data_IF_658846957751
#
_entry.id   IF_658846957751
#
_cell.length_a   1.000
_cell.length_b   1.000
_cell.length_c   1.000
_cell.angle_alpha   90.00
_cell.angle_beta   90.00
_cell.angle_gamma   90.00
#
_symmetry.space_group_name_H-M   'P 1'
#
loop_
_entity.id
_entity.type
_entity.pdbx_description
1 polymer ?
#
# COMPACT_ATOMS: atom_id res chain seq x y z
N UNK A 1 33.66 -14.49 23.99
CA UNK A 1 32.72 -14.23 23.21
C UNK A 1 31.05 -14.24 23.72
N UNK A 2 30.80 -15.25 24.10
CA UNK A 2 29.10 -15.26 24.37
C UNK A 2 28.29 -13.95 24.79
N UNK A 3 29.21 -12.72 25.18
CA UNK A 3 27.96 -11.65 25.87
C UNK A 3 28.01 -10.99 24.90
N UNK A 4 28.70 -10.85 23.50
CA UNK A 4 28.98 -10.41 22.47
C UNK A 4 27.07 -10.51 21.62
N UNK A 5 27.02 -12.26 21.59
CA UNK A 5 26.16 -12.62 20.34
C UNK A 5 24.75 -12.29 21.99
N UNK A 6 24.55 -11.90 22.95
CA UNK A 6 23.48 -11.92 23.70
C UNK A 6 23.11 -10.64 23.55
N UNK A 7 23.77 -9.21 23.20
CA UNK A 7 23.46 -8.14 22.88
C UNK A 7 22.47 -8.04 21.31
N UNK A 8 23.19 -8.86 20.08
CA UNK A 8 22.25 -8.69 19.40
C UNK A 8 20.85 -8.90 19.34
N UNK A 9 20.48 -10.08 19.53
CA UNK A 9 18.85 -10.03 20.09
C UNK A 9 18.76 -8.95 20.98
N UNK A 10 19.02 -8.62 22.15
CA UNK A 10 18.51 -7.56 23.02
C UNK A 10 18.26 -6.06 22.17
N UNK A 11 19.31 -6.01 21.40
CA UNK A 11 19.38 -4.64 20.34
C UNK A 11 17.98 -4.97 19.79
N UNK A 12 17.97 -6.24 19.12
CA UNK A 12 16.52 -6.73 17.84
C UNK A 12 15.11 -5.74 18.61
N UNK A 13 14.92 -6.84 19.54
CA UNK A 13 13.73 -6.69 20.36
C UNK A 13 13.64 -5.38 21.11
N UNK A 14 14.51 -4.71 21.75
CA UNK A 14 14.53 -3.35 22.02
C UNK A 14 14.20 -2.43 20.77
N UNK A 15 14.77 -2.68 19.41
CA UNK A 15 13.98 -1.73 18.39
C UNK A 15 12.57 -2.40 18.29
N UNK A 16 12.25 -3.44 18.21
CA UNK A 16 10.89 -3.79 17.73
C UNK A 16 10.50 -3.60 18.61
N UNK A 17 10.15 -3.39 19.83
CA UNK A 17 9.47 -2.79 21.01
C UNK A 17 9.71 -1.07 21.13
N UNK A 18 10.86 -0.64 20.41
CA UNK A 18 10.66 0.97 20.55
C UNK A 18 9.61 1.38 19.44
N UNK A 19 9.68 0.53 18.50
CA UNK A 19 9.03 0.89 16.78
C UNK A 19 7.35 0.41 17.40
N UNK A 20 7.18 -0.32 17.94
CA UNK A 20 5.57 -0.55 18.04
C UNK A 20 4.97 0.10 19.50
N UNK A 21 5.89 0.62 20.17
CA UNK A 21 5.62 1.82 21.55
C UNK A 21 4.97 2.96 21.25
N UNK A 22 4.89 3.45 20.42
CA UNK A 22 3.75 4.40 19.96
C UNK A 22 2.63 4.57 19.12
N UNK A 23 2.53 2.89 18.49
CA UNK A 23 1.47 2.29 17.87
C UNK A 23 0.26 1.64 19.08
N UNK A 24 1.17 1.15 20.35
CA UNK A 24 0.79 0.52 21.50
C UNK A 24 0.02 1.92 21.99
N UNK A 25 0.47 2.92 22.20
CA UNK A 25 -0.25 4.05 22.81
C UNK A 25 -0.91 4.81 22.44
N UNK A 26 -1.11 5.11 21.08
CA UNK A 26 -2.13 4.88 20.09
C UNK A 26 -3.37 4.50 20.12
N UNK A 27 -3.26 3.06 20.45
CA UNK A 27 -4.29 2.39 20.61
C UNK A 27 -4.95 1.93 22.17
N UNK A 28 -3.53 2.60 23.18
CA UNK A 28 -4.71 2.53 24.65
C UNK A 28 -5.51 3.66 24.73
N UNK A 29 -4.92 5.24 23.99
CA UNK A 29 -5.53 5.93 24.30
C UNK A 29 -6.77 6.23 22.91
N UNK A 30 -6.81 5.05 22.51
CA UNK A 30 -8.00 5.10 21.77
C UNK A 30 -9.56 4.71 22.54
N UNK A 31 -9.29 4.28 23.98
CA UNK A 31 -10.20 3.66 24.93
C UNK A 31 -9.87 4.29 25.89
N UNK A 32 -9.10 5.74 25.77
CA UNK A 32 -9.58 7.01 26.74
C UNK A 32 -10.68 7.02 26.75
N UNK A 33 -11.69 7.28 28.11
CA UNK A 33 -12.26 8.06 28.24
C UNK A 33 -12.55 9.48 27.97
N UNK A 34 -11.99 10.42 28.58
CA UNK A 34 -11.79 11.48 28.05
C UNK A 34 -11.26 11.96 26.49
N UNK A 35 -11.07 13.42 26.59
CA UNK A 35 -10.56 13.96 24.99
C UNK A 35 -9.46 14.34 24.87
N UNK A 36 -8.88 14.24 26.21
CA UNK A 36 -7.27 14.41 26.69
C UNK A 36 -6.81 13.71 25.46
N UNK A 37 -5.55 14.12 24.43
CA UNK A 37 -4.85 13.51 23.75
C UNK A 37 -3.21 13.01 24.77
N UNK A 38 -3.22 13.54 26.22
CA UNK A 38 -2.02 13.33 26.61
C UNK A 38 -2.13 12.53 28.23
N UNK A 39 -3.46 13.28 28.44
CA UNK A 39 -3.70 12.88 29.80
C UNK A 39 -4.48 11.43 29.85
N UNK A 40 -4.04 10.40 30.53
CA UNK A 40 -4.82 8.88 30.88
C UNK A 40 -6.05 9.57 31.57
N UNK A 41 -7.82 9.07 30.86
CA UNK A 41 -8.88 9.56 31.84
C UNK A 41 -9.59 8.65 32.43
N UNK A 42 -9.16 7.35 32.25
CA UNK A 42 -9.95 6.15 32.61
C UNK A 42 -10.24 4.81 31.02
N UNK A 43 -10.31 3.66 31.55
CA UNK A 43 -10.56 2.28 30.26
C UNK A 43 -12.17 2.72 29.86
N UNK A 44 -12.45 3.09 28.35
CA UNK A 44 -13.31 3.16 27.80
C UNK A 44 -13.77 2.98 26.52
N UNK A 45 -15.18 2.40 25.95
CA UNK A 45 -15.41 2.26 24.68
C UNK A 45 -15.71 3.55 24.11
N UNK A 46 -16.02 4.89 24.68
CA UNK A 46 -17.27 5.98 24.08
C UNK A 46 -16.60 6.22 23.23
N UNK A 47 -15.33 5.81 22.22
CA UNK A 47 -14.90 6.53 20.72
C UNK A 47 -15.43 5.37 20.12
N UNK A 48 -15.93 4.20 20.41
CA UNK A 48 -15.88 3.45 19.75
C UNK A 48 -17.07 3.24 19.60
N UNK A 49 -18.38 3.01 20.39
CA UNK A 49 -19.58 2.59 20.79
C UNK A 49 -20.64 3.82 21.02
N UNK A 50 -19.87 4.13 22.38
CA UNK A 50 -20.53 4.95 23.19
C UNK A 50 -20.96 6.46 23.07
N UNK A 51 -20.54 7.33 22.18
CA UNK A 51 -20.61 8.81 21.55
C UNK A 51 -21.75 8.83 20.40
N UNK A 52 -22.84 9.45 20.70
CA UNK A 52 -23.70 9.44 19.94
C UNK A 52 -23.21 10.21 18.33
N UNK A 53 -22.27 11.62 19.02
CA UNK A 53 -22.02 12.27 17.83
C UNK A 53 -20.13 12.32 17.61
N UNK A 54 -19.50 11.83 17.96
CA UNK A 54 -18.05 11.31 17.86
C UNK A 54 -17.65 9.67 17.82
N UNK A 55 -18.23 9.05 18.48
CA UNK A 55 -17.45 7.56 18.14
C UNK A 55 -17.72 7.43 16.71
N UNK A 56 -16.68 6.39 16.02
CA UNK A 56 -16.67 5.46 14.77
C UNK A 56 -18.34 5.12 14.49
N UNK A 57 -18.65 4.11 15.13
CA UNK A 57 -19.82 3.45 14.61
C UNK A 57 -21.31 4.45 14.73
N UNK A 58 -21.05 5.65 15.18
CA UNK A 58 -22.19 6.75 14.82
C UNK A 58 -21.58 7.70 14.01
N UNK A 59 -20.85 8.24 13.69
CA UNK A 59 -20.05 9.06 12.58
C UNK A 59 -20.56 8.15 10.98
N UNK A 60 -21.22 8.55 10.52
CA UNK A 60 -21.26 8.06 8.77
C UNK A 60 -20.05 8.63 7.80
N UNK A 61 -19.29 9.71 8.35
CA UNK A 61 -18.48 9.75 7.16
C UNK A 61 -17.20 9.26 7.42
N UNK A 62 -17.28 8.96 9.05
CA UNK A 62 -15.76 8.02 9.05
C UNK A 62 -16.07 6.27 8.81
N UNK A 63 -17.02 5.92 8.92
CA UNK A 63 -17.87 4.75 8.52
C UNK A 63 -17.51 4.51 6.85
N UNK A 64 -18.12 5.81 5.94
CA UNK A 64 -18.26 5.59 4.87
C UNK A 64 -16.60 6.07 4.44
N UNK A 65 -15.20 6.38 4.80
CA UNK A 65 -14.10 6.53 4.66
C UNK A 65 -13.39 5.23 5.19
N UNK A 66 -13.57 4.71 6.01
CA UNK A 66 -13.22 3.05 6.01
C UNK A 66 -13.96 1.70 5.21
N UNK A 67 -14.85 2.01 4.50
CA UNK A 67 -15.42 1.70 3.47
C UNK A 67 -14.68 1.72 1.91
N UNK A 68 -14.65 2.79 2.11
CA UNK A 68 -13.99 3.54 0.71
C UNK A 68 -12.26 3.27 0.40
N UNK A 69 -11.59 3.14 1.87
CA UNK A 69 -10.45 2.64 1.87
C UNK A 69 -9.94 1.26 1.63
N UNK A 70 -11.39 0.30 2.24
CA UNK A 70 -11.09 -0.71 2.25
C UNK A 70 -11.21 -1.31 0.12
N UNK A 71 -12.15 -0.58 0.06
CA UNK A 71 -12.69 -1.01 -1.17
C UNK A 71 -11.50 -0.55 -2.05
N UNK A 72 -11.11 0.70 -1.60
CA UNK A 72 -9.71 1.31 -2.86
C UNK A 72 -8.80 0.33 -2.77
N UNK A 73 -8.09 -0.49 -1.69
CA UNK A 73 -7.10 -0.86 -1.09
C UNK A 73 -7.15 -2.11 -2.37
N UNK A 74 -8.41 -3.41 -2.45
CA UNK A 74 -8.47 -4.37 -2.74
C UNK A 74 -8.85 -4.59 -3.96
N UNK A 75 -9.48 -3.47 -4.63
CA UNK A 75 -9.73 -3.28 -5.99
C UNK A 75 -8.21 -2.84 -6.83
N UNK A 76 -7.42 -1.71 -5.86
CA UNK A 76 -5.86 -1.52 -6.79
C UNK A 76 -5.47 -2.82 -6.51
N UNK A 77 -5.69 -3.43 -5.36
CA UNK A 77 -4.79 -5.15 -5.56
C UNK A 77 -4.83 -6.01 -6.80
N UNK A 78 -6.11 -6.09 -6.86
CA UNK A 78 -6.67 -6.97 -8.06
C UNK A 78 -6.25 -6.81 -8.88
N UNK A 79 -6.11 -5.34 -9.36
CA UNK A 79 -5.47 -4.75 -10.24
C UNK A 79 -4.08 -5.11 -10.22
N UNK A 80 -3.17 -4.08 -9.78
CA UNK A 80 -1.99 -4.09 -10.04
C UNK A 80 -1.26 -5.48 -9.56
N UNK A 81 -1.66 -6.03 -8.87
CA UNK A 81 -0.88 -7.61 -8.54
C UNK A 81 -0.88 -8.44 -9.88
N UNK A 82 -1.41 -8.77 -10.80
CA UNK A 82 -1.26 -9.43 -12.23
C UNK A 82 -0.72 -8.74 -13.12
N UNK A 83 -1.02 -7.64 -12.62
CA UNK A 83 -0.23 -6.44 -13.66
C UNK A 83 0.87 -6.24 -14.09
N UNK A 84 1.63 -6.05 -12.05
CA UNK A 84 3.10 -6.17 -11.93
C UNK A 84 3.52 -7.70 -12.20
N UNK A 85 2.81 -8.61 -12.11
CA UNK A 85 3.68 -10.18 -12.04
C UNK A 85 4.15 -10.31 -13.50
N UNK A 86 2.66 -9.82 -14.60
CA UNK A 86 3.16 -9.89 -15.77
C UNK A 86 4.15 -9.01 -16.43
N UNK A 87 4.59 -7.75 -16.20
CA UNK A 87 5.14 -7.31 -16.01
C UNK A 87 6.40 -7.46 -15.81
N UNK A 88 7.06 -7.75 -14.56
CA UNK A 88 8.02 -8.56 -14.03
C UNK A 88 8.63 -9.75 -14.78
N UNK A 89 7.47 -10.83 -15.18
CA UNK A 89 7.93 -11.64 -15.94
C UNK A 89 8.16 -11.36 -17.36
N UNK A 90 7.72 -10.24 -18.29
CA UNK A 90 8.38 -9.84 -19.35
C UNK A 90 9.77 -9.08 -19.47
N UNK A 91 9.89 -8.32 -18.28
CA UNK A 91 10.92 -7.81 -17.83
C UNK A 91 11.68 -8.71 -17.96
N UNK A 92 12.01 -9.97 -17.62
CA UNK A 92 13.09 -10.77 -16.83
C UNK A 92 13.48 -11.57 -18.12
N UNK A 93 12.25 -11.65 -19.39
CA UNK A 93 12.69 -11.77 -20.40
C UNK A 93 13.38 -10.99 -21.75
N UNK A 94 13.40 -9.66 -21.67
CA UNK A 94 14.14 -8.64 -22.15
C UNK A 94 15.59 -8.49 -21.76
N UNK A 95 16.43 -8.37 -23.15
CA UNK A 95 17.91 -8.66 -22.86
C UNK A 95 18.10 -7.59 -23.88
N UNK A 96 19.58 -7.17 -23.60
CA UNK A 96 20.34 -5.99 -24.20
C UNK A 96 19.67 -4.46 -24.17
N UNK A 97 20.10 -3.13 -24.68
CA UNK A 97 19.81 -1.95 -24.41
C UNK A 97 18.26 -1.72 -23.81
N UNK A 98 17.14 -2.25 -24.55
CA UNK A 98 15.65 -2.44 -24.23
C UNK A 98 15.54 -2.81 -22.55
N UNK A 99 16.37 -3.77 -22.08
CA UNK A 99 16.25 -3.98 -20.71
C UNK A 99 16.59 -3.21 -19.64
N UNK A 100 17.35 -2.02 -19.97
CA UNK A 100 17.98 -1.08 -19.50
C UNK A 100 16.69 0.14 -19.18
N UNK A 101 16.08 0.16 -20.35
CA UNK A 101 15.31 1.26 -20.46
C UNK A 101 14.17 0.91 -19.20
N UNK A 102 13.52 -0.71 -19.65
CA UNK A 102 12.23 -0.83 -18.85
C UNK A 102 12.59 -1.01 -17.05
N UNK A 103 14.14 -1.48 -16.84
CA UNK A 103 13.92 -1.26 -15.54
C UNK A 103 14.44 0.24 -15.10
N UNK A 104 14.97 1.19 -16.20
CA UNK A 104 14.83 2.46 -15.61
C UNK A 104 13.95 2.59 -15.35
N UNK A 105 12.56 2.90 -16.55
CA UNK A 105 11.03 3.08 -16.38
C UNK A 105 10.34 2.59 -15.01
N UNK A 106 10.48 1.38 -14.65
CA UNK A 106 9.96 0.63 -13.43
C UNK A 106 10.35 1.20 -12.42
N UNK A 107 11.65 1.20 -12.20
CA UNK A 107 12.12 2.58 -11.43
C UNK A 107 11.81 3.33 -10.55
N UNK A 108 11.11 4.43 -11.43
CA UNK A 108 11.30 5.54 -11.60
C UNK A 108 10.39 6.01 -10.12
N UNK A 109 9.19 4.99 -10.10
CA UNK A 109 8.00 5.54 -8.84
C UNK A 109 9.04 5.27 -7.27
N UNK A 110 9.96 4.14 -7.66
CA UNK A 110 10.59 3.77 -6.44
C UNK A 110 12.02 5.05 -5.58
N UNK A 111 12.22 6.12 -6.92
CA UNK A 111 13.21 7.29 -6.43
C UNK A 111 12.25 8.34 -6.57
N UNK A 112 11.07 8.28 -7.25
CA UNK A 112 10.43 9.97 -7.19
C UNK A 112 9.73 10.12 -5.99
N UNK A 113 9.49 11.47 -5.12
CA UNK A 113 9.04 11.65 -4.14
C UNK A 113 7.40 11.46 -4.82
N UNK A 114 6.67 11.25 -3.61
CA UNK A 114 5.57 10.62 -4.10
C UNK A 114 4.52 11.53 -3.91
N UNK A 115 4.74 13.22 -3.30
CA UNK A 115 4.36 14.43 -3.29
C UNK A 115 4.20 14.73 -4.79
N UNK A 116 5.21 14.60 -5.65
CA UNK A 116 5.25 14.61 -6.93
C UNK A 116 4.90 13.94 -7.39
N UNK A 117 4.75 13.27 -7.31
CA UNK A 117 3.63 11.94 -8.14
C UNK A 117 2.30 11.89 -8.14
N UNK A 118 1.82 12.55 -7.00
CA UNK A 118 0.41 12.72 -6.44
C UNK A 118 -0.02 14.07 -7.49
N UNK A 119 0.85 15.28 -7.14
CA UNK A 119 0.63 16.73 -7.95
C UNK A 119 0.54 16.11 -9.81
N UNK A 120 1.46 15.86 -9.77
CA UNK A 120 1.88 15.15 -11.63
C UNK A 120 0.46 14.46 -12.20
N UNK A 121 0.09 13.29 -11.19
CA UNK A 121 -1.25 12.63 -11.62
C UNK A 121 -2.34 13.42 -11.48
N UNK A 122 -2.18 14.27 -10.74
CA UNK A 122 -3.84 15.56 -10.49
C UNK A 122 -3.39 16.62 -12.07
N UNK A 123 -2.56 16.96 -12.47
CA UNK A 123 -2.38 17.62 -13.68
C UNK A 123 -2.91 16.52 -14.90
N UNK A 124 -2.75 15.03 -14.87
CA UNK A 124 -2.71 14.16 -15.88
C UNK A 124 -4.64 13.95 -15.85
N UNK A 125 -5.03 13.61 -15.20
CA UNK A 125 -6.57 13.60 -14.47
C UNK A 125 -7.24 14.90 -14.55
N UNK A 126 -6.35 16.45 -14.93
CA UNK A 126 -6.84 17.15 -15.41
C UNK A 126 -7.29 17.95 -16.68
N UNK A 127 -5.89 17.27 -17.21
CA UNK A 127 -5.83 17.99 -18.28
C UNK A 127 -5.63 16.85 -19.55
N UNK A 128 -5.07 15.85 -19.72
CA UNK A 128 -4.71 14.76 -20.63
C UNK A 128 -5.87 13.76 -20.05
N UNK A 129 -6.04 13.26 -19.05
CA UNK A 129 -7.19 11.96 -19.15
C UNK A 129 -8.71 13.25 -18.34
N UNK A 130 -9.11 14.30 -19.07
CA UNK A 130 -10.28 14.60 -18.50
C UNK A 130 -11.78 13.92 -18.75
N UNK A 131 -11.49 12.34 -18.94
CA UNK A 131 -12.54 11.85 -19.46
C UNK A 131 -12.94 10.96 -18.68
N UNK A 132 -11.85 11.32 -17.21
CA UNK A 132 -11.66 10.59 -16.21
C UNK A 132 -12.00 11.14 -15.17
N UNK A 133 -13.10 11.14 -13.87
CA UNK A 133 -13.26 12.03 -12.86
C UNK A 133 -12.53 11.71 -12.09
N UNK A 134 -12.02 12.60 -11.02
CA UNK A 134 -11.61 13.04 -9.90
C UNK A 134 -12.24 12.36 -9.28
N UNK A 135 -11.87 11.22 -8.21
CA UNK A 135 -12.25 10.42 -6.83
C UNK A 135 -11.52 9.19 -7.03
N UNK A 136 -12.64 8.46 -7.08
CA UNK A 136 -12.39 6.95 -6.86
C UNK A 136 -11.65 5.88 -7.48
N UNK A 137 -12.38 6.75 -9.15
CA UNK A 137 -11.36 6.13 -10.38
C UNK A 137 -10.00 6.40 -10.89
N UNK A 138 -9.91 8.01 -10.17
CA UNK A 138 -8.30 8.34 -10.59
C UNK A 138 -7.26 7.66 -9.59
N UNK A 139 -7.85 7.75 -7.89
CA UNK A 139 -7.11 7.15 -6.69
C UNK A 139 -6.53 5.76 -7.27
N UNK A 140 -7.76 4.99 -7.94
CA UNK A 140 -7.52 2.92 -8.21
C UNK A 140 -6.12 3.84 -9.04
N UNK A 141 -6.10 4.42 -10.15
CA UNK A 141 -5.58 4.26 -11.30
C UNK A 141 -4.09 4.75 -11.12
N UNK A 142 -4.08 6.22 -10.21
CA UNK A 142 -2.61 6.73 -9.42
C UNK A 142 -1.99 5.89 -8.51
N UNK A 143 -3.04 4.87 -7.45
CA UNK A 143 -2.11 3.79 -6.73
C UNK A 143 -1.73 2.90 -7.68
N UNK A 144 -2.57 2.27 -8.53
CA UNK A 144 -1.98 1.21 -9.79
C UNK A 144 -0.86 1.95 -9.88
N UNK A 145 -0.99 2.85 -10.54
CA UNK A 145 0.44 3.68 -11.49
C UNK A 145 1.66 3.34 -10.17
N UNK A 146 1.23 4.34 -8.72
CA UNK A 146 2.70 4.14 -7.78
C UNK A 146 2.98 2.42 -7.72
N UNK A 147 2.38 1.60 -7.35
CA UNK A 147 2.22 0.28 -6.92
C UNK A 147 2.53 -1.02 -7.34
N UNK A 148 2.90 -0.42 -8.81
CA UNK A 148 3.15 -1.94 -9.44
C UNK A 148 5.16 -2.12 -9.99
N UNK A 149 5.32 -0.84 -8.98
CA UNK A 149 7.01 -0.65 -9.34
C UNK A 149 6.75 -1.95 -8.07
N UNK A 150 6.69 -1.60 -6.74
CA UNK A 150 6.56 -2.51 -5.89
C UNK A 150 6.48 -3.93 -6.46
N UNK A 151 5.42 -4.34 -7.12
CA UNK A 151 5.11 -5.55 -6.87
C UNK A 151 6.34 -6.04 -8.18
N UNK A 152 6.85 -5.29 -9.21
CA UNK A 152 7.99 -5.70 -10.25
C UNK A 152 8.73 -6.17 -9.76
N UNK A 153 9.36 -5.51 -8.67
CA UNK A 153 10.34 -5.53 -7.48
C UNK A 153 10.54 -6.56 -6.78
N UNK A 154 9.58 -7.45 -6.32
CA UNK A 154 9.68 -8.11 -5.10
C UNK A 154 9.32 -9.80 -5.93
N UNK A 155 8.61 -9.46 -7.14
CA UNK A 155 8.31 -10.49 -7.92
C UNK A 155 9.40 -10.83 -8.85
N UNK A 156 10.28 -9.45 -9.44
CA UNK A 156 11.74 -10.09 -10.32
C UNK A 156 12.52 -10.90 -9.37
N UNK A 157 12.92 -10.57 -8.01
CA UNK A 157 13.98 -10.61 -6.88
C UNK A 157 13.35 -12.90 -6.45
N UNK A 158 12.17 -12.68 -6.74
CA UNK A 158 11.67 -14.37 -6.62
C UNK A 158 12.18 -14.70 -8.02
N UNK A 159 11.99 -14.34 -9.29
CA UNK A 159 12.35 -14.89 -10.58
C UNK A 159 13.89 -14.81 -10.67
N UNK A 160 14.72 -13.93 -10.10
CA UNK A 160 16.17 -14.06 -9.92
C UNK A 160 16.61 -15.50 -9.34
N UNK A 161 16.00 -15.49 -8.09
CA UNK A 161 16.24 -16.44 -6.90
C UNK A 161 15.90 -18.11 -7.45
N UNK A 162 14.59 -17.93 -8.32
CA UNK A 162 14.28 -19.22 -9.13
C UNK A 162 15.11 -19.67 -10.17
N UNK A 163 15.64 -18.67 -10.86
CA UNK A 163 16.24 -19.09 -11.77
C UNK A 163 15.80 -19.82 -13.23
N UNK A 164 16.14 -19.81 -14.62
CA UNK A 164 15.60 -20.47 -15.57
C UNK A 164 15.42 -21.63 -16.28
N UNK A 165 16.38 -22.70 -15.19
CA UNK A 165 16.71 -24.48 -15.28
C UNK A 165 14.89 -24.39 -15.27
N UNK A 166 13.71 -24.56 -14.41
CA UNK A 166 12.96 -25.18 -14.68
C UNK A 166 11.57 -24.90 -15.30
N UNK A 167 11.89 -23.74 -16.06
CA UNK A 167 10.86 -23.21 -17.68
C UNK A 167 11.69 -24.10 -18.82
N UNK A 168 12.98 -24.27 -18.47
CA UNK A 168 13.48 -25.15 -20.12
C UNK A 168 13.55 -26.64 -19.60
N UNK A 169 13.24 -26.67 -17.97
CA UNK A 169 13.26 -28.32 -17.88
C UNK A 169 11.45 -28.94 -18.57
N UNK A 170 10.65 -27.81 -17.93
CA UNK A 170 9.44 -28.12 -18.31
C UNK A 170 9.18 -28.42 -20.02
N UNK A 171 10.03 -27.01 -21.04
CA UNK A 171 10.07 -27.41 -22.22
C UNK A 171 10.63 -28.04 -22.63
N UNK A 172 11.23 -28.94 -21.94
CA UNK A 172 12.02 -30.13 -22.67
C UNK A 172 11.20 -31.34 -22.48
N UNK A 173 10.64 -31.22 -21.38
CA UNK A 173 9.62 -32.32 -20.95
C UNK A 173 7.96 -32.16 -21.85
N UNK A 174 8.05 -31.40 -23.21
CA UNK A 174 6.89 -30.65 -24.31
C UNK A 174 6.00 -29.59 -23.78
N UNK A 175 6.55 -29.31 -22.72
CA UNK A 175 5.11 -27.94 -22.21
C UNK A 175 5.53 -26.70 -23.20
N UNK A 176 4.34 -26.02 -24.12
CA UNK A 176 4.23 -24.81 -24.38
C UNK A 176 4.82 -23.72 -23.83
N UNK A 177 5.85 -23.00 -23.61
CA UNK A 177 5.77 -21.61 -23.01
C UNK A 177 5.09 -21.03 -21.99
N UNK A 178 3.40 -20.96 -22.07
CA UNK A 178 2.44 -20.63 -21.37
C UNK A 178 2.15 -21.73 -20.65
N UNK A 179 1.96 -23.06 -20.85
CA UNK A 179 2.14 -24.17 -19.59
C UNK A 179 3.72 -24.21 -18.92
N UNK A 180 4.42 -23.68 -19.25
CA UNK A 180 5.41 -24.35 -18.26
C UNK A 180 5.54 -22.68 -17.26
N UNK A 181 4.98 -21.84 -17.74
CA UNK A 181 4.71 -20.16 -16.89
C UNK A 181 3.38 -20.41 -15.81
N UNK A 182 2.50 -21.15 -16.72
CA UNK A 182 1.05 -21.76 -15.58
C UNK A 182 1.56 -22.86 -14.40
N UNK A 183 1.79 -23.62 -14.97
CA UNK A 183 1.88 -24.69 -14.21
C UNK A 183 2.87 -25.30 -13.28
N UNK A 184 4.44 -24.05 -14.34
CA UNK A 184 5.76 -24.35 -13.35
C UNK A 184 6.01 -23.31 -12.25
N UNK A 185 6.17 -21.67 -13.12
CA UNK A 185 6.65 -20.99 -12.44
C UNK A 185 5.88 -20.23 -11.99
N UNK A 186 4.00 -19.91 -11.92
CA UNK A 186 3.02 -19.57 -11.15
C UNK A 186 2.99 -20.04 -9.89
N UNK A 187 3.04 -21.17 -9.91
CA UNK A 187 3.20 -22.11 -8.07
C UNK A 187 4.26 -21.78 -7.20
N UNK A 188 5.74 -21.37 -8.35
CA UNK A 188 7.04 -21.18 -7.57
C UNK A 188 6.90 -19.75 -7.31
N UNK A 189 5.79 -18.59 -7.63
CA UNK A 189 6.23 -17.19 -7.36
C UNK A 189 5.08 -16.68 -6.46
N UNK A 190 4.15 -18.14 -6.12
CA UNK A 190 3.29 -18.04 -4.79
C UNK A 190 3.41 -16.77 -4.22
N UNK A 191 4.81 -17.26 -3.31
CA UNK A 191 4.99 -16.92 -2.02
C UNK A 191 5.45 -14.61 -2.49
N UNK A 192 5.57 -14.67 -3.55
CA UNK A 192 6.30 -13.21 -4.27
C UNK A 192 4.62 -12.95 -4.14
N UNK A 193 3.63 -13.39 -5.04
CA UNK A 193 2.44 -13.01 -5.12
C UNK A 193 1.88 -12.45 -3.32
N UNK A 194 2.19 -13.71 -3.14
CA UNK A 194 1.52 -13.18 -1.35
C UNK A 194 2.27 -11.81 -0.63
N UNK A 195 3.19 -11.96 -0.77
CA UNK A 195 4.07 -10.70 -0.74
C UNK A 195 3.65 -9.75 -0.74
N UNK A 196 3.50 -9.48 -2.41
CA UNK A 196 3.32 -8.80 -3.11
C UNK A 196 1.84 -7.95 -2.59
N UNK A 197 0.76 -8.78 -2.62
CA UNK A 197 -0.56 -8.25 -2.22
C UNK A 197 -0.57 -7.57 -1.07
N UNK A 198 -0.05 -8.40 0.29
CA UNK A 198 0.40 -7.54 1.72
C UNK A 198 1.18 -6.29 1.43
N UNK A 199 1.72 -6.11 0.79
CA UNK A 199 2.52 -4.74 0.21
C UNK A 199 1.78 -3.92 -0.13
N UNK A 200 0.98 -4.13 -1.32
CA UNK A 200 0.30 -2.88 -1.92
C UNK A 200 -1.26 -2.89 -0.99
N UNK A 201 -1.69 -4.01 -0.48
CA UNK A 201 -2.65 -3.47 0.48
C UNK A 201 -2.23 -2.24 1.82
N UNK A 202 -0.97 -2.71 2.36
CA UNK A 202 -0.49 -2.00 3.08
C UNK A 202 -0.09 -0.67 3.02
N UNK A 203 0.43 -0.13 2.33
CA UNK A 203 0.87 0.78 0.82
C UNK A 203 -0.82 1.92 0.69
N UNK A 204 -1.67 1.01 0.19
CA UNK A 204 -2.71 1.69 -0.30
C UNK A 204 -3.79 2.27 0.79
N UNK A 205 -4.04 1.49 2.24
CA UNK A 205 -4.73 1.61 3.04
C UNK A 205 -4.07 2.80 3.94
N UNK A 206 -2.72 3.01 4.15
CA UNK A 206 -2.09 4.24 4.67
C UNK A 206 -2.30 5.04 3.69
N UNK A 207 -1.93 5.15 2.45
CA UNK A 207 -1.96 6.38 1.24
C UNK A 207 -2.89 7.52 1.44
N UNK A 208 -2.36 8.64 1.95
CA UNK A 208 -2.65 9.94 2.40
C UNK A 208 -2.18 10.94 0.89
N UNK A 209 -1.31 10.96 0.22
CA UNK A 209 -0.39 12.02 -0.60
C UNK A 209 -1.46 11.28 -1.84
N UNK A 210 -1.23 10.02 -2.82
CA UNK A 210 -2.10 10.44 -3.95
C UNK A 210 -3.46 10.31 -3.71
N UNK A 211 -4.10 10.17 -2.37
CA UNK A 211 -5.68 10.20 -2.26
C UNK A 211 -5.96 11.59 -2.23
N UNK A 212 -5.03 12.00 -1.41
CA UNK A 212 -5.74 13.95 -1.05
C UNK A 212 -5.15 14.45 -2.67
N UNK A 213 -4.22 14.59 -3.29
CA UNK A 213 -4.60 15.02 -4.47
C UNK A 213 -5.60 14.40 -5.76
N UNK A 214 -5.85 13.44 -5.46
CA UNK A 214 -7.23 12.55 -6.50
C UNK A 214 -8.39 12.65 -5.73
N UNK A 215 -8.60 13.20 -4.84
CA UNK A 215 -10.47 13.41 -4.40
C UNK A 215 -10.96 13.91 -4.72
N UNK A 216 -12.09 13.47 -4.77
CA UNK A 216 -13.60 14.53 -4.83
C UNK A 216 -14.26 14.87 -4.39
N UNK A 217 -13.95 14.90 -3.06
CA UNK A 217 -15.15 15.44 -1.81
C UNK A 217 -15.09 14.14 -0.99
N UNK A 218 -16.28 14.01 -0.68
CA UNK A 218 -16.54 12.77 0.93
C UNK A 218 -16.95 11.81 0.36
N UNK A 219 -17.62 11.53 -0.69
CA UNK A 219 -17.83 9.87 -1.43
C UNK A 219 -16.08 9.31 -1.85
N UNK A 220 -15.20 9.82 -1.79
CA UNK A 220 -14.18 9.66 -2.47
C UNK A 220 -12.87 9.85 -1.05
N UNK A 221 -13.11 10.05 0.24
CA UNK A 221 -12.40 10.74 1.53
C UNK A 221 -12.05 9.29 1.92
N UNK A 222 -10.87 9.01 1.67
CA UNK A 222 -10.39 7.73 2.96
C UNK A 222 -9.94 8.05 4.03
N UNK A 223 -9.33 7.28 5.15
CA UNK A 223 -9.43 7.15 6.56
C UNK A 223 -8.23 8.02 6.99
N UNK A 224 -6.86 8.11 6.67
CA UNK A 224 -6.00 9.02 6.65
C UNK A 224 -6.95 10.21 6.08
N UNK A 225 -7.23 10.50 5.16
CA UNK A 225 -7.72 12.06 4.54
C UNK A 225 -8.71 12.13 5.66
N UNK A 226 -9.42 11.58 5.88
CA UNK A 226 -10.76 11.90 7.14
C UNK A 226 -9.71 12.21 8.41
N UNK A 227 -8.88 11.54 9.07
CA UNK A 227 -8.32 11.88 10.00
C UNK A 227 -7.75 13.08 10.17
N UNK A 228 -6.79 13.23 8.88
CA UNK A 228 -6.30 14.42 8.97
C UNK A 228 -7.33 16.13 8.89
N UNK A 229 -8.13 15.63 7.89
CA UNK A 229 -9.12 16.82 8.02
C UNK A 229 -9.89 17.16 8.95
N UNK A 230 -10.23 16.08 10.26
CA UNK A 230 -10.81 16.25 11.64
C UNK A 230 -9.67 17.09 12.20
N UNK A 231 -8.59 16.53 12.39
CA UNK A 231 -7.49 17.49 12.81
C UNK A 231 -7.38 18.79 12.52
N UNK A 232 -7.38 18.88 11.45
CA UNK A 232 -7.25 20.46 11.05
C UNK A 232 -8.79 21.19 10.87
N UNK A 233 -9.86 20.73 10.35
CA UNK A 233 -11.12 21.62 10.68
C UNK A 233 -11.51 21.57 12.26
N UNK A 234 -11.06 20.90 13.04
CA UNK A 234 -11.29 21.01 14.25
C UNK A 234 -10.48 22.45 14.79
N UNK A 235 -9.15 22.96 14.87
CA UNK A 235 -8.56 24.12 14.66
C UNK A 235 -9.72 25.20 13.84
N UNK A 236 -10.35 25.04 13.11
CA UNK A 236 -11.02 26.38 12.29
C UNK A 236 -12.10 26.56 13.18
N UNK A 237 -12.88 25.23 13.91
CA UNK A 237 -13.83 25.95 14.62
C UNK A 237 -14.09 26.12 16.77
N UNK A 238 -12.47 26.65 16.69
CA UNK A 238 -12.24 27.01 18.02
C UNK A 238 -11.41 28.28 17.97
N UNK A 239 -10.92 28.75 17.02
CA UNK A 239 -10.49 30.36 16.68
C UNK A 239 -11.38 31.54 16.70
#
# INVERSE_FOLDING_TARGET
MKRKIRLLPALVWGYVIWSLLPVVIAVAFSFNDGRSRSVWQGFSFRWWFGDPYGSVFHDAAMRQSIVNSLVLAISTMVIVVPLGITLAIGAHRIRGKSSTAVQGLTSVPLVTPEIVVGAALLITFTRLLSGIPLGYPAQVLGNVTFSVASVVVIVRARLVSIGSSFEDAARDLGATRLQAVRFVLMPMLWPSIMASLVVVFATVIDDFVITSFLSAGVDSQTVPLRIYSSVRGGVARTA
#
